data_IF_409942054966
#
_entry.id   IF_409942054966
#
_cell.length_a   1.000
_cell.length_b   1.000
_cell.length_c   1.000
_cell.angle_alpha   90.00
_cell.angle_beta   90.00
_cell.angle_gamma   90.00
#
_symmetry.space_group_name_H-M   'P 1'
#
loop_
_entity.id
_entity.type
_entity.pdbx_description
1 polymer ?
#
# COMPACT_ATOMS: atom_id res chain seq x y z
N UNK A 1 19.64 -18.28 4.15
CA UNK A 1 19.49 -17.72 2.72
C UNK A 1 18.26 -17.13 2.46
N UNK A 2 16.93 -17.69 2.20
CA UNK A 2 16.03 -16.77 2.11
C UNK A 2 15.63 -15.75 2.70
N UNK A 3 15.88 -15.11 4.06
CA UNK A 3 15.89 -13.76 4.36
C UNK A 3 16.84 -13.10 4.04
N UNK A 4 18.13 -13.25 3.39
CA UNK A 4 19.42 -12.72 2.93
C UNK A 4 18.37 -12.11 2.00
N UNK A 5 18.00 -13.50 0.65
CA UNK A 5 17.53 -12.57 -0.42
C UNK A 5 16.35 -11.89 -0.29
N UNK A 6 15.13 -11.93 0.36
CA UNK A 6 14.50 -10.89 0.48
C UNK A 6 14.72 -9.70 1.05
N UNK A 7 15.69 -9.98 1.96
CA UNK A 7 16.17 -8.41 2.27
C UNK A 7 17.02 -7.60 1.17
N UNK A 8 17.83 -8.47 0.55
CA UNK A 8 18.77 -7.65 -0.81
C UNK A 8 17.71 -7.55 -1.60
N UNK A 9 16.09 -8.04 -1.96
CA UNK A 9 15.83 -7.32 -3.08
C UNK A 9 14.85 -6.43 -2.07
N UNK A 10 14.36 -6.09 -0.66
CA UNK A 10 13.87 -4.21 -0.01
C UNK A 10 15.12 -3.63 -0.47
N UNK A 11 16.09 -3.75 -0.03
CA UNK A 11 17.54 -3.06 -0.27
C UNK A 11 17.95 -2.21 -1.50
N UNK A 12 18.04 -3.26 -2.28
CA UNK A 12 17.82 -2.83 -3.72
C UNK A 12 16.69 -1.90 -4.02
N UNK A 13 15.10 -2.09 -3.81
CA UNK A 13 14.19 -1.35 -4.28
C UNK A 13 14.48 0.33 -4.14
N UNK A 14 15.73 0.12 -3.11
CA UNK A 14 15.99 1.89 -2.35
C UNK A 14 17.82 2.18 -2.99
N UNK A 15 17.90 1.38 -2.91
CA UNK A 15 19.87 1.48 -2.89
C UNK A 15 20.04 0.64 -4.67
N UNK A 16 21.61 1.16 -4.93
CA UNK A 16 22.21 0.58 -6.72
C UNK A 16 22.51 -0.76 -6.00
N UNK A 17 23.13 -0.88 -4.81
CA UNK A 17 23.65 -2.06 -4.02
C UNK A 17 23.73 -2.57 -2.82
N UNK A 18 23.65 -3.73 -2.49
CA UNK A 18 23.34 -4.04 -1.57
C UNK A 18 24.58 -5.06 -0.82
N UNK A 19 25.28 -5.16 0.21
CA UNK A 19 26.43 -6.30 0.36
C UNK A 19 25.37 -7.36 1.51
N UNK A 20 25.35 -8.99 1.31
CA UNK A 20 25.21 -9.58 2.36
C UNK A 20 26.50 -10.27 2.71
N UNK A 21 26.23 -10.05 3.93
CA UNK A 21 27.34 -10.53 5.06
C UNK A 21 26.21 -11.50 6.12
N UNK A 22 27.05 -12.97 6.01
CA UNK A 22 26.07 -13.87 7.07
C UNK A 22 26.81 -13.54 8.21
N UNK A 23 25.96 -13.97 9.37
CA UNK A 23 26.70 -14.10 10.34
C UNK A 23 27.60 -15.99 10.63
N UNK A 24 28.20 -16.31 11.41
CA UNK A 24 28.87 -17.28 11.65
C UNK A 24 27.32 -18.77 11.86
N UNK A 25 26.87 -19.09 11.17
CA UNK A 25 26.48 -20.33 11.40
C UNK A 25 25.40 -20.15 10.85
N UNK A 26 25.26 -19.22 10.51
CA UNK A 26 23.89 -19.10 9.50
C UNK A 26 23.76 -19.69 8.30
N UNK A 27 24.64 -20.29 7.48
CA UNK A 27 24.65 -21.28 6.54
C UNK A 27 25.44 -22.59 7.16
N UNK A 28 24.31 -23.45 6.67
CA UNK A 28 24.86 -25.31 6.91
C UNK A 28 25.87 -25.71 6.03
N UNK A 29 26.89 -25.96 6.63
CA UNK A 29 28.08 -26.37 6.14
C UNK A 29 29.39 -26.14 6.82
N UNK A 30 30.68 -27.00 6.38
CA UNK A 30 31.79 -26.66 6.25
C UNK A 30 32.76 -26.55 5.08
N UNK A 31 33.34 -26.19 5.12
CA UNK A 31 34.57 -26.31 3.43
C UNK A 31 35.14 -27.54 3.73
N UNK A 32 36.12 -28.19 2.66
CA UNK A 32 37.24 -29.05 3.09
C UNK A 32 37.99 -29.22 4.08
N UNK A 33 38.08 -27.63 4.65
CA UNK A 33 39.19 -27.45 6.03
C UNK A 33 38.46 -26.98 6.85
N UNK A 34 37.12 -27.09 7.09
CA UNK A 34 36.58 -27.37 8.22
C UNK A 34 35.89 -26.16 9.21
N UNK A 35 35.84 -25.10 8.36
CA UNK A 35 36.04 -23.87 8.26
C UNK A 35 34.16 -23.57 8.10
N UNK A 36 33.52 -23.19 8.94
CA UNK A 36 31.92 -22.62 8.28
C UNK A 36 31.63 -21.39 7.05
N UNK A 37 31.32 -22.13 6.33
CA UNK A 37 30.52 -20.88 5.18
C UNK A 37 30.05 -19.77 5.63
N UNK A 38 31.10 -18.75 5.19
CA UNK A 38 30.37 -17.32 5.28
C UNK A 38 30.15 -16.97 3.61
N UNK A 39 29.22 -15.84 4.12
CA UNK A 39 28.88 -15.19 2.67
C UNK A 39 29.29 -13.54 2.74
N UNK A 40 29.92 -13.14 1.89
CA UNK A 40 30.34 -12.00 1.67
C UNK A 40 30.18 -11.73 0.11
N UNK A 41 29.22 -11.06 -0.15
CA UNK A 41 28.86 -10.89 -1.29
C UNK A 41 27.88 -9.64 -2.20
N UNK A 42 28.39 -8.82 -2.76
CA UNK A 42 28.05 -7.71 -3.13
C UNK A 42 26.60 -7.93 -4.59
N UNK A 43 25.41 -7.60 -4.24
CA UNK A 43 24.57 -7.83 -5.18
C UNK A 43 24.04 -6.47 -5.95
N UNK A 44 24.45 -6.47 -6.98
CA UNK A 44 24.03 -4.77 -8.15
C UNK A 44 22.30 -4.91 -8.35
N UNK A 45 21.93 -3.68 -9.26
CA UNK A 45 20.79 -3.38 -9.52
C UNK A 45 21.05 -4.49 -11.11
N UNK A 46 22.09 -4.94 -11.81
CA UNK A 46 21.88 -5.26 -12.87
C UNK A 46 21.97 -6.95 -12.59
N UNK A 47 22.36 -7.81 -11.28
CA UNK A 47 22.10 -9.07 -11.16
C UNK A 47 20.72 -8.95 -10.42
N UNK A 48 19.79 -8.05 -9.59
CA UNK A 48 18.84 -7.94 -9.44
C UNK A 48 17.49 -8.14 -10.82
N UNK A 49 17.69 -7.12 -11.36
CA UNK A 49 17.21 -7.09 -13.20
C UNK A 49 17.44 -8.54 -13.81
N UNK A 50 18.33 -9.02 -13.58
CA UNK A 50 18.50 -10.83 -14.35
C UNK A 50 17.56 -11.89 -13.46
N UNK A 51 17.69 -11.73 -12.25
CA UNK A 51 16.75 -12.29 -11.82
C UNK A 51 15.68 -12.21 -11.60
N UNK A 52 14.65 -10.74 -11.63
CA UNK A 52 13.48 -10.78 -11.57
C UNK A 52 12.86 -9.98 -12.90
N UNK A 53 13.61 -9.64 -14.13
CA UNK A 53 12.83 -9.54 -15.49
C UNK A 53 12.36 -10.75 -15.63
N UNK A 54 12.61 -12.26 -15.68
CA UNK A 54 11.57 -12.77 -16.67
C UNK A 54 10.44 -12.82 -15.33
N UNK A 55 10.49 -13.11 -13.96
CA UNK A 55 9.12 -13.18 -13.45
C UNK A 55 8.04 -11.94 -13.64
N UNK A 56 9.00 -10.87 -13.65
CA UNK A 56 7.78 -9.18 -14.05
C UNK A 56 7.34 -9.38 -15.52
N UNK A 57 8.16 -10.23 -15.95
CA UNK A 57 7.54 -10.33 -17.70
C UNK A 57 6.02 -11.11 -17.48
N UNK A 58 6.18 -12.10 -16.90
CA UNK A 58 5.29 -12.80 -16.86
C UNK A 58 3.43 -11.80 -16.56
N UNK A 59 3.94 -11.42 -15.16
CA UNK A 59 2.91 -9.83 -14.90
C UNK A 59 2.29 -9.07 -16.38
N UNK A 60 3.65 -8.68 -16.89
CA UNK A 60 3.31 -7.72 -17.87
C UNK A 60 2.50 -8.83 -19.40
N UNK A 61 3.08 -9.20 -19.77
CA UNK A 61 2.25 -10.18 -20.35
C UNK A 61 0.97 -10.39 -19.91
N UNK A 62 0.30 -10.82 -18.81
CA UNK A 62 -0.96 -11.21 -18.41
C UNK A 62 -1.40 -9.44 -18.66
N UNK A 63 -1.22 -8.40 -18.22
CA UNK A 63 -1.44 -6.59 -18.21
C UNK A 63 -1.82 -6.54 -19.51
N UNK A 64 -0.75 -6.93 -20.74
CA UNK A 64 -1.22 -6.61 -21.98
C UNK A 64 -1.84 -7.72 -22.27
N UNK A 65 -1.90 -8.94 -22.41
CA UNK A 65 -3.20 -9.75 -22.93
C UNK A 65 -4.58 -9.11 -22.29
N UNK A 66 -4.99 -8.74 -21.14
CA UNK A 66 -6.40 -8.22 -20.94
C UNK A 66 -6.45 -7.03 -21.52
N UNK A 67 -5.79 -5.77 -21.71
CA UNK A 67 -5.09 -4.77 -22.59
C UNK A 67 -6.14 -4.81 -23.90
N UNK A 68 -5.32 -6.19 -24.54
CA UNK A 68 -5.53 -6.34 -25.90
C UNK A 68 -6.76 -7.27 -26.03
N UNK A 69 -7.26 -7.69 -25.09
CA UNK A 69 -8.92 -8.28 -25.23
C UNK A 69 -9.77 -7.10 -24.95
N UNK A 70 -9.35 -6.11 -24.60
CA UNK A 70 -10.63 -4.84 -24.25
C UNK A 70 -10.46 -3.91 -25.30
N UNK A 71 -9.61 -4.17 -26.11
CA UNK A 71 -9.10 -3.18 -27.40
C UNK A 71 -8.40 -1.73 -26.96
N UNK A 72 -7.57 -2.04 -25.83
CA UNK A 72 -7.17 -0.80 -25.37
C UNK A 72 -5.23 -1.05 -25.56
N UNK A 73 -4.71 0.28 -25.61
CA UNK A 73 -3.72 0.12 -25.67
C UNK A 73 -3.30 1.22 -24.03
N UNK A 74 -1.77 1.27 -23.69
CA UNK A 74 -1.20 1.95 -22.41
C UNK A 74 -1.72 3.12 -22.53
N UNK A 75 -1.72 4.37 -23.87
CA UNK A 75 -1.65 5.46 -23.99
C UNK A 75 -3.84 5.55 -23.84
N UNK A 76 -4.23 4.39 -24.03
CA UNK A 76 -6.00 4.85 -23.45
C UNK A 76 -5.74 4.44 -21.83
N UNK A 77 -5.10 4.62 -21.14
CA UNK A 77 -5.19 4.06 -19.48
C UNK A 77 -4.78 5.72 -19.18
N UNK A 78 -6.01 5.99 -18.37
CA UNK A 78 -5.70 7.23 -17.76
C UNK A 78 -4.36 7.42 -16.37
N UNK A 79 -4.27 6.53 -15.67
CA UNK A 79 -3.64 6.19 -14.81
C UNK A 79 -3.08 4.22 -14.30
N UNK A 80 -2.22 4.21 -14.33
CA UNK A 80 -1.32 2.94 -13.81
C UNK A 80 -1.03 3.04 -12.78
N UNK A 81 -2.22 2.28 -11.86
CA UNK A 81 -1.79 2.63 -10.43
C UNK A 81 -1.30 0.88 -9.39
N UNK A 82 0.11 1.27 -9.21
CA UNK A 82 0.45 0.40 -8.47
C UNK A 82 0.44 0.16 -6.99
N UNK A 83 -0.09 -1.67 -6.76
CA UNK A 83 -0.40 -1.86 -5.37
C UNK A 83 0.68 -3.36 -4.89
N UNK A 84 1.18 -2.89 -3.88
CA UNK A 84 1.62 -4.10 -3.01
C UNK A 84 3.04 -3.90 -2.96
N UNK A 85 3.91 -4.36 -1.93
CA UNK A 85 5.44 -4.02 -1.79
C UNK A 85 6.33 -4.40 -3.35
N UNK A 86 6.22 -5.43 -4.24
CA UNK A 86 7.07 -5.84 -5.01
C UNK A 86 6.92 -4.58 -6.04
N UNK A 87 6.03 -3.64 -6.07
CA UNK A 87 5.64 -2.83 -7.78
C UNK A 87 6.99 -1.36 -6.88
N UNK A 88 7.16 -1.93 -5.48
CA UNK A 88 8.67 -0.86 -5.41
C UNK A 88 9.70 -0.67 -6.31
N UNK A 89 9.96 -2.15 -6.64
CA UNK A 89 11.14 -2.54 -7.63
C UNK A 89 11.10 -1.39 -8.81
N UNK A 90 12.61 -0.98 -9.07
CA UNK A 90 12.55 -0.50 -10.25
C UNK A 90 12.66 -0.89 -11.11
N UNK A 91 13.19 -2.15 -11.27
CA UNK A 91 12.97 -3.17 -12.46
C UNK A 91 11.50 -3.13 -13.21
N UNK A 92 10.95 -4.05 -12.30
CA UNK A 92 9.14 -3.36 -12.68
C UNK A 92 8.66 -2.25 -13.23
N UNK A 93 9.29 -1.13 -12.16
CA UNK A 93 8.45 0.12 -12.96
C UNK A 93 9.30 0.18 -14.18
N UNK A 94 10.32 0.29 -14.93
CA UNK A 94 10.94 0.41 -15.91
C UNK A 94 10.37 -0.36 -16.99
N UNK A 95 10.21 -1.89 -16.65
CA UNK A 95 9.19 -2.77 -17.73
C UNK A 95 8.10 -2.04 -17.84
N UNK A 96 7.01 -1.96 -16.82
CA UNK A 96 5.71 -0.83 -17.34
C UNK A 96 5.99 0.10 -18.03
N UNK A 97 6.67 1.04 -17.95
CA UNK A 97 6.67 1.95 -18.01
C UNK A 97 7.35 2.17 -19.69
N UNK A 98 7.74 0.74 -19.83
CA UNK A 98 8.35 0.65 -21.63
C UNK A 98 7.78 -0.17 -22.14
N UNK A 99 6.78 -1.33 -21.79
CA UNK A 99 6.02 -1.97 -22.51
C UNK A 99 4.26 -1.66 -22.11
N UNK A 100 4.01 -0.82 -21.29
CA UNK A 100 2.83 -0.70 -21.16
C UNK A 100 2.28 0.83 -21.20
N UNK A 101 2.84 1.52 -19.89
CA UNK A 101 2.80 3.07 -19.75
C UNK A 101 3.37 3.58 -18.21
N UNK A 102 3.86 4.74 -18.30
CA UNK A 102 4.04 5.07 -16.67
C UNK A 102 3.54 5.00 -15.74
N UNK A 103 3.63 4.21 -14.68
CA UNK A 103 3.42 3.92 -13.57
C UNK A 103 2.38 5.30 -12.37
N UNK A 104 1.62 5.24 -12.29
CA UNK A 104 1.59 6.37 -11.18
C UNK A 104 1.96 5.91 -9.95
N UNK A 105 3.00 6.87 -9.47
CA UNK A 105 3.56 7.01 -8.02
C UNK A 105 2.99 7.67 -6.82
N UNK A 106 2.27 8.03 -7.60
CA UNK A 106 1.46 9.20 -6.22
C UNK A 106 1.22 8.70 -4.74
N UNK A 107 0.62 7.46 -5.30
CA UNK A 107 -0.16 6.76 -4.02
C UNK A 107 1.19 5.85 -3.42
N UNK A 108 0.65 5.52 -2.26
CA UNK A 108 1.73 4.67 -2.44
C UNK A 108 1.15 2.91 -2.40
N UNK A 109 2.23 2.35 -2.63
CA UNK A 109 1.60 0.39 -2.95
C UNK A 109 1.07 -0.11 -1.85
N UNK A 110 1.54 0.17 -0.89
CA UNK A 110 1.81 -0.30 0.50
C UNK A 110 0.16 -0.35 1.35
N UNK A 111 -0.43 1.16 1.39
CA UNK A 111 -1.81 1.97 1.92
C UNK A 111 -2.66 2.08 0.93
N UNK A 112 -2.61 1.96 -0.57
CA UNK A 112 -3.92 2.56 -1.43
C UNK A 112 -5.19 2.07 -1.14
N UNK A 113 -4.58 0.63 -0.97
CA UNK A 113 -6.10 -0.22 -0.95
C UNK A 113 -6.76 0.44 -0.10
N UNK A 114 -6.27 0.41 1.43
CA UNK A 114 -7.22 0.50 2.78
C UNK A 114 -7.05 2.57 2.83
N UNK A 115 -6.38 3.03 2.13
CA UNK A 115 -6.68 4.29 1.86
C UNK A 115 -8.08 4.41 0.88
N UNK A 116 -8.41 3.82 -0.24
CA UNK A 116 -9.50 3.89 -1.15
C UNK A 116 -10.84 2.91 -0.76
N UNK A 117 -10.22 2.55 -0.04
CA UNK A 117 -11.40 1.87 1.00
C UNK A 117 -12.20 2.82 1.80
N UNK A 118 -11.11 3.19 2.53
CA UNK A 118 -11.74 4.66 3.70
C UNK A 118 -12.86 5.46 3.09
N UNK A 119 -11.44 6.01 1.58
CA UNK A 119 -12.58 6.58 0.75
C UNK A 119 -14.13 6.40 0.19
N UNK A 120 -13.83 4.88 0.04
CA UNK A 120 -14.98 4.85 -0.27
C UNK A 120 -16.04 4.49 0.94
N UNK A 121 -15.65 4.38 2.38
CA UNK A 121 -16.99 4.20 3.23
C UNK A 121 -17.07 5.26 3.56
N UNK A 122 -16.45 6.20 3.26
CA UNK A 122 -17.19 7.31 3.61
C UNK A 122 -18.05 8.27 2.62
N UNK A 123 -18.30 7.33 1.82
CA UNK A 123 -19.04 7.76 0.34
C UNK A 123 -20.46 6.79 0.85
N UNK A 124 -20.23 6.18 1.72
CA UNK A 124 -21.78 4.79 1.72
C UNK A 124 -21.98 5.26 3.17
N UNK A 125 -23.49 5.43 3.18
CA UNK A 125 -24.64 5.90 3.83
C UNK A 125 -24.68 4.58 5.05
N UNK A 126 -24.22 4.71 6.25
CA UNK A 126 -24.55 3.79 7.36
C UNK A 126 -25.74 3.55 7.89
N UNK A 127 -26.49 2.46 7.73
CA UNK A 127 -27.93 2.50 8.42
C UNK A 127 -27.66 2.77 9.68
N UNK A 128 -28.57 3.56 10.56
CA UNK A 128 -28.69 3.90 11.61
C UNK A 128 -28.42 2.57 12.63
N UNK A 129 -28.90 1.34 12.56
CA UNK A 129 -28.57 0.07 13.27
C UNK A 129 -27.32 -0.24 13.54
N UNK A 130 -25.96 0.44 12.38
CA UNK A 130 -24.72 -0.18 12.18
C UNK A 130 -24.35 0.87 13.07
N UNK A 131 -24.17 2.34 13.14
CA UNK A 131 -23.76 3.23 13.67
C UNK A 131 -24.73 2.89 15.37
N UNK A 132 -25.68 2.60 15.83
CA UNK A 132 -25.73 2.29 16.80
C UNK A 132 -24.97 1.18 17.67
N UNK A 133 -24.56 -0.22 16.83
CA UNK A 133 -24.09 -0.76 17.35
C UNK A 133 -22.80 -0.48 17.59
N UNK A 134 -21.92 0.71 16.92
CA UNK A 134 -20.65 1.08 16.90
C UNK A 134 -20.31 1.82 17.78
N UNK A 135 -21.32 2.78 18.55
CA UNK A 135 -21.45 3.62 19.20
C UNK A 135 -20.98 3.20 21.19
N UNK A 136 -19.88 4.11 21.41
CA UNK A 136 -19.65 3.74 22.69
C UNK A 136 -20.25 4.95 23.71
N UNK A 137 -21.43 4.34 24.56
CA UNK A 137 -22.42 5.13 24.88
C UNK A 137 -22.01 5.63 25.67
N UNK A 138 -20.48 5.32 26.67
CA UNK A 138 -19.97 6.07 27.43
C UNK A 138 -19.30 7.48 27.16
N UNK A 139 -19.04 7.74 25.90
CA UNK A 139 -18.69 9.05 25.29
C UNK A 139 -20.00 9.84 24.94
N UNK A 140 -19.90 11.04 24.80
CA UNK A 140 -20.53 12.09 24.44
C UNK A 140 -21.14 11.95 23.16
N UNK A 141 -22.75 11.17 22.89
CA UNK A 141 -23.21 11.22 21.41
C UNK A 141 -23.74 12.31 21.02
N UNK A 142 -23.13 12.33 19.80
CA UNK A 142 -23.43 13.60 18.79
C UNK A 142 -24.02 13.03 17.74
N UNK A 143 -25.08 14.11 17.10
CA UNK A 143 -25.61 14.13 16.01
C UNK A 143 -25.05 15.51 15.08
N UNK A 144 -24.36 14.57 14.21
CA UNK A 144 -23.52 15.93 12.84
C UNK A 144 -24.35 15.76 11.86
N UNK A 145 -24.85 17.54 11.57
CA UNK A 145 -26.19 16.95 10.22
C UNK A 145 -25.19 18.41 9.29
N UNK A 146 -24.90 17.85 8.29
CA UNK A 146 -24.13 18.68 7.37
C UNK A 146 -24.73 18.41 5.89
N UNK A 147 -24.45 19.04 4.97
CA UNK A 147 -24.81 18.27 3.49
C UNK A 147 -23.35 17.26 3.28
N UNK A 148 -23.64 16.47 2.49
CA UNK A 148 -22.50 15.60 2.16
C UNK A 148 -21.24 15.70 1.05
N UNK A 149 -21.52 16.86 0.27
CA UNK A 149 -21.06 17.53 -0.48
C UNK A 149 -22.00 18.74 -0.74
N UNK A 150 -20.72 19.72 -0.86
CA UNK A 150 -21.38 21.29 -1.24
C UNK A 150 -20.17 21.86 -2.23
N UNK A 151 -20.37 22.99 -3.08
CA UNK A 151 -19.71 24.11 -4.08
C UNK A 151 -19.22 25.32 -3.21
N UNK A 152 -20.34 25.28 -2.21
CA UNK A 152 -20.03 26.68 -1.49
C UNK A 152 -18.87 26.62 -0.64
N UNK A 153 -18.24 27.59 -0.57
CA UNK A 153 -16.89 28.41 0.29
C UNK A 153 -17.40 27.63 1.76
N UNK A 154 -18.47 28.04 2.43
CA UNK A 154 -18.62 28.17 3.72
C UNK A 154 -19.89 27.06 3.99
N UNK A 155 -19.78 26.32 5.32
CA UNK A 155 -21.33 25.56 4.80
C UNK A 155 -21.33 25.25 6.59
N UNK A 156 -22.92 25.13 6.66
CA UNK A 156 -23.54 24.78 7.90
C UNK A 156 -23.34 23.90 8.38
N UNK A 157 -23.17 23.80 10.06
CA UNK A 157 -22.62 22.20 10.23
C UNK A 157 -23.04 22.23 11.67
N UNK A 158 -24.95 21.35 11.89
CA UNK A 158 -25.36 21.55 13.02
C UNK A 158 -24.80 20.07 14.33
N UNK A 159 -24.31 20.64 15.12
CA UNK A 159 -24.34 19.56 16.16
C UNK A 159 -24.78 19.90 17.40
N UNK A 160 -25.64 18.68 17.61
CA UNK A 160 -26.39 18.34 18.97
C UNK A 160 -26.23 17.10 19.58
N UNK A 161 -26.12 17.60 21.02
CA UNK A 161 -25.78 16.63 21.87
C UNK A 161 -27.20 15.31 21.88
N UNK A 162 -26.63 14.15 22.24
CA UNK A 162 -27.71 13.12 22.48
C UNK A 162 -27.57 13.01 23.68
N UNK A 163 -28.15 13.34 24.85
CA UNK A 163 -28.49 13.10 26.09
C UNK A 163 -28.92 11.84 26.79
N UNK A 164 -30.04 11.57 26.11
CA UNK A 164 -30.89 10.26 25.94
C UNK A 164 -29.53 9.05 25.81
N UNK A 165 -28.80 9.18 24.96
CA UNK A 165 -27.72 8.08 24.07
C UNK A 165 -26.41 8.01 25.09
N UNK A 166 -26.75 9.20 25.86
CA UNK A 166 -25.35 8.89 26.68
C UNK A 166 -25.14 8.50 27.91
N UNK A 167 -24.22 7.64 28.49
CA UNK A 167 -24.18 7.09 29.57
C UNK A 167 -23.23 7.76 30.74
N UNK A 168 -22.69 8.56 30.03
CA UNK A 168 -21.48 9.59 30.55
C UNK A 168 -21.92 11.10 30.92
N UNK A 169 -21.27 12.30 32.21
CA UNK A 169 -21.46 13.19 32.17
C UNK A 169 -21.87 13.89 30.42
N UNK A 170 -22.37 14.96 30.93
CA UNK A 170 -22.75 15.68 29.50
C UNK A 170 -21.70 17.33 30.32
N UNK A 171 -21.05 18.02 29.79
CA UNK A 171 -20.59 18.99 30.46
C UNK A 171 -21.51 20.25 29.97
N UNK A 172 -21.59 21.29 31.04
CA UNK A 172 -22.72 22.24 30.67
C UNK A 172 -22.14 23.52 29.85
N UNK A 173 -21.10 23.11 29.23
CA UNK A 173 -20.31 24.03 27.93
C UNK A 173 -19.16 23.27 27.20
N UNK A 174 -19.45 23.42 26.06
CA UNK A 174 -18.40 22.42 25.03
C UNK A 174 -17.94 24.04 24.53
N UNK A 175 -16.73 24.15 24.11
CA UNK A 175 -16.18 24.56 23.32
C UNK A 175 -15.62 24.74 22.00
N UNK A 176 -16.14 25.25 20.88
CA UNK A 176 -16.03 24.62 19.30
C UNK A 176 -14.91 25.13 19.06
#
# INVERSE_FOLDING_TARGET
MKAYAEETKIKLSFNSTHNILSDLGDIPGEDDEGEEFELDITVTQEDITRALAPVFQKAIDVSQKLLKRKNLKGSDLDSLILVGGPTFSPVLRGMLEKQICKPDTSADPMTVVSTGAALYASTVDVSEEVREKGRDVTKIQLEVTHESSTVETEEWVSIKILADKTEGEIPEKVLA
#
